data_IF_982935942739
#
_entry.id   IF_982935942739
#
_cell.length_a   1.000
_cell.length_b   1.000
_cell.length_c   1.000
_cell.angle_alpha   90.00
_cell.angle_beta   90.00
_cell.angle_gamma   90.00
#
_symmetry.space_group_name_H-M   'P 1'
#
loop_
_entity.id
_entity.type
_entity.pdbx_description
1 polymer ?
#
# COMPACT_ATOMS: atom_id res chain seq x y z
N UNK A 1 29.48 -9.11 23.12
CA UNK A 1 29.54 -7.36 22.64
C UNK A 1 28.39 -6.76 23.72
N UNK A 2 28.47 -5.88 24.79
CA UNK A 2 27.68 -5.37 25.78
C UNK A 2 27.07 -4.30 25.08
N UNK A 3 25.70 -4.31 25.49
CA UNK A 3 24.99 -3.03 25.21
C UNK A 3 25.14 -1.67 25.41
N UNK A 4 26.16 -1.33 26.32
CA UNK A 4 27.13 -0.45 26.54
C UNK A 4 28.33 -0.28 24.72
N UNK A 5 28.72 -1.08 24.93
CA UNK A 5 30.05 -1.10 23.50
C UNK A 5 29.07 -0.44 22.21
N UNK A 6 27.73 -1.11 22.19
CA UNK A 6 27.19 -0.55 20.90
C UNK A 6 27.06 1.11 21.08
N UNK A 7 26.23 1.40 21.82
CA UNK A 7 25.85 2.49 22.64
C UNK A 7 26.98 3.44 22.34
N UNK A 8 28.44 3.63 22.76
CA UNK A 8 29.33 4.12 22.76
C UNK A 8 29.81 3.83 20.93
N UNK A 9 30.00 2.98 20.32
CA UNK A 9 30.13 2.62 18.90
C UNK A 9 28.77 3.90 17.86
N UNK A 10 28.00 4.33 18.82
CA UNK A 10 26.82 5.42 17.47
C UNK A 10 27.28 6.62 18.44
N UNK A 11 27.73 6.97 19.46
CA UNK A 11 28.36 8.39 19.92
C UNK A 11 29.41 8.56 19.49
N UNK A 12 30.39 7.94 18.62
CA UNK A 12 31.41 8.40 18.04
C UNK A 12 31.74 9.11 16.64
N UNK A 13 30.14 8.72 16.16
CA UNK A 13 30.03 9.61 15.23
C UNK A 13 30.91 8.38 13.82
N UNK A 14 31.05 7.52 13.50
CA UNK A 14 32.19 7.29 12.47
C UNK A 14 31.67 5.72 11.75
N UNK A 15 30.39 5.33 12.04
CA UNK A 15 30.00 3.56 12.35
C UNK A 15 29.07 3.75 11.35
N UNK A 16 28.09 4.25 10.73
CA UNK A 16 27.04 4.33 10.73
C UNK A 16 27.17 4.68 8.88
N UNK A 17 28.26 5.67 8.75
CA UNK A 17 28.63 5.87 6.92
C UNK A 17 29.74 4.47 6.40
N UNK A 18 30.21 3.64 7.55
CA UNK A 18 31.03 2.21 6.97
C UNK A 18 29.72 1.28 7.02
N UNK A 19 28.97 0.94 7.83
CA UNK A 19 28.01 0.27 7.46
C UNK A 19 26.75 0.10 6.40
N UNK A 20 26.47 1.66 6.32
CA UNK A 20 25.77 1.76 5.17
C UNK A 20 26.33 1.37 3.66
N UNK A 21 27.65 1.49 3.61
CA UNK A 21 28.92 0.94 2.17
C UNK A 21 28.99 -0.52 2.04
N UNK A 22 28.56 -1.21 3.27
CA UNK A 22 28.94 -2.57 3.33
C UNK A 22 27.15 -3.62 3.35
N UNK A 23 26.24 -2.49 3.43
CA UNK A 23 24.70 -3.06 3.05
C UNK A 23 24.93 -3.19 1.34
N UNK A 24 24.04 -4.76 1.31
CA UNK A 24 23.60 -5.19 -0.15
C UNK A 24 22.57 -3.42 -0.33
N UNK A 25 22.69 -3.71 -1.97
CA UNK A 25 22.21 -1.97 -2.57
C UNK A 25 20.45 -2.31 -2.11
N UNK A 26 19.94 -3.34 -2.13
CA UNK A 26 18.41 -3.65 -1.91
C UNK A 26 17.99 -3.11 -0.54
N UNK A 27 19.08 -3.42 0.60
CA UNK A 27 18.72 -3.04 2.08
C UNK A 27 18.75 -1.68 2.39
N UNK A 28 19.79 -1.11 1.53
CA UNK A 28 19.97 0.47 1.50
C UNK A 28 18.73 1.51 1.05
N UNK A 29 17.80 0.87 -0.29
CA UNK A 29 17.09 1.36 -0.52
C UNK A 29 15.67 0.93 0.22
N UNK A 30 15.73 -0.15 0.62
CA UNK A 30 14.38 -0.45 1.88
C UNK A 30 14.50 0.46 3.33
N UNK A 31 16.16 0.59 3.61
CA UNK A 31 16.21 2.06 4.72
C UNK A 31 15.69 3.30 4.09
N UNK A 32 16.03 3.50 2.90
CA UNK A 32 15.20 4.88 2.66
C UNK A 32 13.93 5.41 2.10
N UNK A 33 13.46 4.62 1.66
CA UNK A 33 11.93 3.97 1.49
C UNK A 33 11.28 3.84 2.94
N UNK A 34 12.07 3.70 4.03
CA UNK A 34 11.26 3.52 5.67
C UNK A 34 11.56 5.19 5.75
N UNK A 35 12.57 6.45 5.62
CA UNK A 35 12.72 6.86 6.02
C UNK A 35 12.05 8.41 5.39
N UNK A 36 11.06 7.88 4.46
CA UNK A 36 10.06 8.90 3.40
C UNK A 36 8.40 8.16 4.15
N UNK A 37 8.54 7.21 4.72
CA UNK A 37 7.35 6.60 4.93
C UNK A 37 6.54 7.11 6.33
N UNK A 38 5.31 7.10 5.86
CA UNK A 38 4.34 7.24 7.32
C UNK A 38 4.14 6.54 7.61
N UNK A 39 5.21 6.39 9.04
CA UNK A 39 4.97 5.00 9.99
C UNK A 39 3.80 4.59 10.96
N UNK A 40 3.07 3.72 10.95
CA UNK A 40 1.74 3.22 11.17
C UNK A 40 2.34 1.46 12.41
N UNK A 41 1.15 1.49 13.02
CA UNK A 41 1.36 0.30 14.07
C UNK A 41 1.80 -0.80 13.17
N UNK A 42 2.97 -1.75 13.38
CA UNK A 42 3.12 -3.06 12.30
C UNK A 42 1.75 -3.82 12.18
N UNK A 43 1.20 -4.35 11.31
CA UNK A 43 0.52 -4.95 10.99
C UNK A 43 0.92 -6.61 10.33
N UNK A 44 0.97 -8.07 10.58
CA UNK A 44 1.13 -8.94 9.92
C UNK A 44 -0.19 -8.75 9.19
N UNK A 45 -0.02 -9.57 7.72
CA UNK A 45 -1.14 -10.03 6.48
C UNK A 45 -1.36 -11.63 7.03
N UNK A 46 -2.53 -11.63 6.96
CA UNK A 46 -3.07 -12.91 7.95
C UNK A 46 -3.99 -13.22 6.91
N UNK A 47 -4.48 -14.78 6.42
CA UNK A 47 -5.69 -15.66 5.90
C UNK A 47 -7.14 -15.39 6.95
N UNK A 48 -8.05 -15.56 6.93
CA UNK A 48 -9.21 -15.55 7.02
C UNK A 48 -9.67 -16.33 8.53
N UNK A 49 -8.49 -17.45 8.97
CA UNK A 49 -8.28 -18.60 9.91
C UNK A 49 -6.92 -17.49 10.84
N UNK A 50 -6.79 -16.25 10.78
CA UNK A 50 -5.74 -15.96 11.25
C UNK A 50 -4.28 -16.14 10.88
N UNK A 51 -4.03 -17.33 10.40
CA UNK A 51 -2.57 -17.47 10.04
C UNK A 51 -2.02 -16.41 9.06
N UNK A 52 -0.74 -16.58 8.70
CA UNK A 52 0.23 -15.42 8.14
C UNK A 52 -0.12 -15.99 6.37
N UNK A 53 -0.55 -15.12 5.94
CA UNK A 53 -0.86 -14.95 4.70
C UNK A 53 0.44 -14.94 3.45
N UNK A 54 0.35 -16.07 2.60
CA UNK A 54 1.45 -16.13 1.68
C UNK A 54 1.16 -15.74 0.66
N UNK A 55 2.46 -14.78 0.43
CA UNK A 55 2.33 -14.03 -0.94
C UNK A 55 2.70 -14.72 -2.21
N UNK A 56 3.38 -16.16 -1.83
CA UNK A 56 3.81 -16.58 -3.05
C UNK A 56 2.25 -17.56 -3.38
N UNK A 57 1.13 -17.73 -2.88
CA UNK A 57 -0.29 -18.13 -3.62
C UNK A 57 -0.51 -17.04 -3.98
N UNK A 58 -0.57 -16.10 -4.33
CA UNK A 58 -0.70 -14.81 -5.78
C UNK A 58 -0.82 -15.08 -6.55
N UNK A 59 -1.86 -15.41 -7.11
CA UNK A 59 -1.75 -15.49 -8.83
C UNK A 59 -1.91 -14.12 -9.61
N UNK A 60 -1.38 -13.81 -10.24
CA UNK A 60 -1.15 -12.89 -11.54
C UNK A 60 -2.93 -11.90 -11.75
N UNK A 61 -2.29 -10.69 -11.42
CA UNK A 61 -4.10 -9.76 -11.40
C UNK A 61 -5.25 -10.42 -10.89
N UNK A 62 -5.14 -11.10 -9.77
CA UNK A 62 -5.96 -11.44 -9.15
C UNK A 62 -5.83 -10.13 -7.93
N UNK A 63 -6.61 -9.25 -8.07
CA UNK A 63 -6.63 -8.44 -6.54
C UNK A 63 -7.25 -9.19 -5.27
N UNK A 64 -6.87 -8.51 -4.12
CA UNK A 64 -7.11 -8.95 -2.87
C UNK A 64 -7.33 -7.20 -1.68
N UNK A 65 -7.78 -7.52 -0.67
CA UNK A 65 -7.85 -6.55 0.20
C UNK A 65 -7.42 -6.84 1.54
N UNK A 66 -7.36 -5.94 2.00
CA UNK A 66 -6.63 -5.96 3.70
C UNK A 66 -7.11 -4.13 4.11
N UNK A 67 -7.89 -4.18 5.26
CA UNK A 67 -7.65 -3.52 6.21
C UNK A 67 -6.09 -2.67 6.57
N UNK A 68 -5.68 -1.75 6.60
CA UNK A 68 -4.65 -0.79 7.62
C UNK A 68 -4.55 0.34 6.98
N UNK A 69 -4.09 1.74 7.76
CA UNK A 69 -3.63 1.28 9.46
C UNK A 69 -4.57 1.29 10.34
N UNK A 70 -5.93 1.41 9.56
CA UNK A 70 -7.46 1.42 10.89
C UNK A 70 -8.28 0.45 9.94
N UNK A 71 -9.05 -0.19 11.07
CA UNK A 71 -10.42 -0.79 10.58
C UNK A 71 -11.48 -0.83 8.99
N UNK A 72 -11.43 0.40 9.10
CA UNK A 72 -12.08 1.28 8.13
C UNK A 72 -11.16 1.78 6.90
N UNK A 73 -10.24 1.80 6.60
CA UNK A 73 -9.04 2.32 5.29
C UNK A 73 -8.34 1.04 4.58
N UNK A 74 -9.61 0.28 3.48
CA UNK A 74 -9.02 -0.79 2.96
C UNK A 74 -7.76 -0.35 1.67
N UNK A 75 -7.25 -1.56 1.10
CA UNK A 75 -5.90 -1.58 0.62
C UNK A 75 -6.44 -2.66 -0.35
N UNK A 76 -5.95 -2.45 -1.76
CA UNK A 76 -5.69 -3.25 -2.65
C UNK A 76 -4.32 -3.92 -2.46
N UNK A 77 -4.19 -5.54 -2.31
CA UNK A 77 -2.65 -6.34 -2.65
C UNK A 77 -2.69 -7.01 -3.49
N UNK A 78 -1.95 -6.70 -4.51
CA UNK A 78 -2.13 -7.45 -6.20
C UNK A 78 -0.72 -7.96 -6.12
N UNK A 79 -0.63 -8.87 -7.02
CA UNK A 79 0.62 -9.76 -8.06
C UNK A 79 0.72 -8.77 -9.57
N UNK A 80 1.48 -8.23 -9.71
CA UNK A 80 1.26 -7.31 -11.49
C UNK A 80 2.04 -8.33 -12.25
N UNK A 81 2.69 -9.64 -11.88
CA UNK A 81 2.99 -10.26 -13.10
C UNK A 81 4.49 -9.45 -13.87
N UNK A 82 4.72 -8.79 -13.13
CA UNK A 82 6.19 -8.22 -13.93
C UNK A 82 7.06 -7.84 -12.58
N UNK A 83 8.73 -8.50 -12.58
CA UNK A 83 9.35 -7.04 -11.78
C UNK A 83 9.66 -5.71 -12.07
N UNK A 84 9.43 -5.26 -10.77
CA UNK A 84 9.14 -3.61 -10.32
C UNK A 84 10.44 -3.24 -9.89
N UNK A 85 11.05 -2.33 -10.31
CA UNK A 85 12.29 -1.37 -10.12
C UNK A 85 11.59 0.01 -9.40
N UNK A 86 12.65 0.41 -8.48
CA UNK A 86 12.83 1.15 -7.72
C UNK A 86 12.23 2.93 -8.80
N UNK A 87 11.04 3.79 -8.30
CA UNK A 87 11.03 4.87 -9.05
C UNK A 87 11.12 5.75 -8.34
N UNK A 88 11.03 7.39 -8.69
CA UNK A 88 10.87 8.57 -8.07
C UNK A 88 9.80 8.71 -8.58
N UNK A 89 8.25 9.16 -6.73
CA UNK A 89 7.62 9.62 -7.30
C UNK A 89 7.42 11.25 -7.02
N UNK A 90 6.78 11.77 -8.37
CA UNK A 90 6.82 13.04 -8.12
C UNK A 90 5.36 13.64 -7.58
N UNK A 91 5.16 14.48 -6.36
CA UNK A 91 4.36 15.12 -5.28
C UNK A 91 3.88 16.65 -5.83
N UNK A 92 2.66 17.23 -5.74
CA UNK A 92 2.90 18.64 -6.09
C UNK A 92 3.43 19.69 -5.23
N UNK A 93 3.54 18.97 -3.83
CA UNK A 93 4.15 20.08 -2.81
C UNK A 93 5.68 19.36 -2.49
N UNK A 94 6.11 19.36 -3.70
CA UNK A 94 7.39 18.87 -3.98
C UNK A 94 8.39 18.07 -2.62
N UNK A 95 7.12 17.25 -2.01
CA UNK A 95 7.53 16.07 -0.94
C UNK A 95 7.81 14.49 -2.06
N UNK A 96 8.70 14.75 -2.95
CA UNK A 96 8.47 13.20 -3.44
C UNK A 96 9.42 12.55 -2.99
N UNK A 97 9.30 11.25 -3.23
CA UNK A 97 9.56 9.94 -2.64
C UNK A 97 9.94 9.00 -3.68
N UNK A 98 10.97 8.04 -3.02
CA UNK A 98 11.90 7.14 -3.66
C UNK A 98 10.47 5.75 -3.22
N UNK A 99 9.48 4.85 -4.00
CA UNK A 99 9.12 3.97 -4.15
C UNK A 99 10.12 2.36 -4.55
N UNK A 100 10.07 1.67 -3.43
CA UNK A 100 11.01 0.77 -3.58
C UNK A 100 10.62 -0.13 -5.08
N UNK A 101 9.81 -0.50 -5.28
CA UNK A 101 9.40 -1.49 -6.39
C UNK A 101 8.27 -2.31 -5.31
N UNK A 102 8.22 -3.39 -5.97
CA UNK A 102 7.11 -4.58 -5.39
C UNK A 102 8.40 -5.19 -4.69
N UNK A 103 7.14 -6.54 -3.74
CA UNK A 103 7.86 -7.24 -2.85
C UNK A 103 7.80 -8.50 -3.48
N UNK A 104 7.65 -9.25 -2.14
CA UNK A 104 7.88 -11.00 -2.96
C UNK A 104 8.92 -11.72 -3.27
N UNK A 105 9.36 -12.90 -4.18
CA UNK A 105 10.97 -13.03 -5.02
C UNK A 105 10.70 -12.69 -6.04
N UNK A 106 9.41 -12.51 -6.91
CA UNK A 106 9.72 -12.02 -8.14
C UNK A 106 9.84 -10.28 -8.08
N UNK A 107 9.71 -9.91 -7.24
CA UNK A 107 9.37 -8.80 -7.04
C UNK A 107 7.83 -7.82 -7.73
N UNK A 108 7.26 -8.49 -7.97
CA UNK A 108 5.73 -8.30 -8.16
C UNK A 108 4.80 -7.94 -7.17
N UNK A 109 4.90 -7.88 -6.34
CA UNK A 109 3.40 -7.75 -5.48
C UNK A 109 3.59 -6.23 -4.86
N UNK A 110 2.52 -5.78 -4.99
CA UNK A 110 2.16 -4.33 -4.48
C UNK A 110 1.13 -4.21 -3.68
N UNK A 111 1.07 -3.32 -3.40
CA UNK A 111 -0.02 -2.87 -2.03
C UNK A 111 -0.31 -0.80 -2.26
N UNK A 112 -1.40 -0.47 -2.39
CA UNK A 112 -2.04 0.91 -2.46
C UNK A 112 -3.15 0.76 -1.69
N UNK A 113 -3.04 1.86 -1.09
CA UNK A 113 -4.67 2.33 -0.40
C UNK A 113 -5.65 2.38 -1.52
N UNK A 114 -7.11 1.89 -1.70
CA UNK A 114 -7.89 2.01 -2.30
C UNK A 114 -8.47 3.14 -2.09
N UNK A 115 -8.19 3.94 -0.97
CA UNK A 115 -9.04 5.54 -1.04
C UNK A 115 -8.75 6.27 -1.96
N UNK A 116 -9.26 6.91 -3.10
CA UNK A 116 -9.00 7.72 -4.16
C UNK A 116 -8.36 9.30 -3.50
N UNK A 117 -7.25 9.89 -3.88
CA UNK A 117 -7.46 11.38 -3.55
C UNK A 117 -8.05 12.27 -4.08
N UNK A 118 -8.82 12.35 -4.76
CA UNK A 118 -9.75 13.01 -5.31
C UNK A 118 -10.82 13.49 -4.62
N UNK A 119 -11.45 12.47 -4.24
CA UNK A 119 -12.96 12.71 -3.78
C UNK A 119 -13.12 11.17 -2.24
N UNK A 120 -12.21 10.72 -1.87
CA UNK A 120 -12.13 9.99 -1.13
C UNK A 120 -12.88 8.52 -1.74
N UNK A 121 -13.44 8.58 -2.37
CA UNK A 121 -14.04 7.45 -3.18
C UNK A 121 -13.46 6.13 -2.55
N UNK A 122 -13.63 5.00 -1.81
CA UNK A 122 -13.04 4.00 -1.76
C UNK A 122 -13.35 2.46 -2.29
N UNK A 123 -13.23 1.60 -2.42
CA UNK A 123 -13.22 0.01 -2.46
C UNK A 123 -14.24 -0.27 -0.90
N UNK A 124 -15.70 0.17 -0.81
CA UNK A 124 -16.84 -0.27 0.31
C UNK A 124 -17.40 -1.57 -0.19
N UNK A 125 -17.40 -2.17 1.16
CA UNK A 125 -18.22 -3.49 0.72
C UNK A 125 -19.55 -3.56 0.11
N UNK A 126 -19.80 -2.88 0.41
CA UNK A 126 -21.39 -2.42 -1.14
C UNK A 126 -20.89 -1.63 -2.11
N UNK A 127 -20.23 -0.94 -2.32
CA UNK A 127 -19.96 -0.11 -3.66
C UNK A 127 -18.52 -0.22 -3.91
N UNK A 128 -18.12 -1.22 -4.94
CA UNK A 128 -16.36 -1.02 -5.27
C UNK A 128 -16.00 0.28 -6.31
N UNK A 129 -16.09 1.80 -5.68
CA UNK A 129 -15.66 3.13 -6.59
C UNK A 129 -14.26 3.06 -7.01
N UNK A 130 -12.94 2.04 -6.27
CA UNK A 130 -11.61 1.93 -6.19
C UNK A 130 -11.65 0.24 -6.85
N UNK A 131 -11.01 0.23 -7.73
CA UNK A 131 -10.97 -1.35 -8.44
C UNK A 131 -9.44 -1.28 -8.86
N UNK A 132 -8.83 -2.67 -9.17
CA UNK A 132 -7.98 -3.40 -9.62
C UNK A 132 -8.16 -3.73 -11.46
N UNK A 133 -7.74 -3.48 -12.43
CA UNK A 133 -7.66 -3.28 -13.77
C UNK A 133 -6.31 -3.86 -14.31
N UNK A 134 -6.07 -5.45 -15.19
CA UNK A 134 -5.46 -6.19 -15.25
C UNK A 134 -4.78 -5.02 -16.83
N UNK A 135 -3.81 -5.51 -17.29
CA UNK A 135 -3.04 -5.32 -18.56
C UNK A 135 -4.21 -5.21 -19.73
N UNK A 136 -4.81 -4.45 -20.72
CA UNK A 136 -5.48 -4.61 -21.65
C UNK A 136 -4.96 -3.81 -22.74
N UNK A 137 -4.67 -4.35 -24.07
CA UNK A 137 -3.91 -3.58 -25.12
C UNK A 137 -2.63 -3.30 -24.76
N UNK A 138 -2.49 -1.71 -24.59
CA UNK A 138 -1.63 -0.83 -24.42
C UNK A 138 -1.62 -0.17 -23.08
N UNK A 139 -2.26 -1.10 -22.58
CA UNK A 139 -2.54 -0.12 -21.11
C UNK A 139 -2.02 -0.97 -20.21
N UNK A 140 -1.45 -0.63 -19.54
CA UNK A 140 -0.58 -1.35 -18.40
C UNK A 140 -1.37 -1.58 -17.19
N UNK A 141 -0.94 -2.74 -16.08
CA UNK A 141 -1.83 -2.84 -14.74
C UNK A 141 -1.90 -1.60 -14.26
N UNK A 142 -2.86 -1.32 -13.50
CA UNK A 142 -3.89 0.28 -12.85
C UNK A 142 -4.64 0.17 -11.77
N UNK A 143 -5.01 0.51 -11.17
CA UNK A 143 -5.85 1.15 -10.42
C UNK A 143 -6.92 2.22 -11.14
N UNK A 144 -8.24 1.91 -10.85
CA UNK A 144 -9.19 2.72 -11.35
C UNK A 144 -10.14 2.89 -10.41
N UNK A 145 -10.55 4.72 -10.40
CA UNK A 145 -11.49 5.09 -9.27
C UNK A 145 -12.68 5.59 -10.33
N UNK A 146 -13.75 4.53 -10.65
CA UNK A 146 -15.16 5.01 -10.99
C UNK A 146 -15.67 6.03 -11.12
N UNK A 147 -15.63 6.82 -9.74
CA UNK A 147 -16.27 7.82 -9.47
C UNK A 147 -16.29 9.04 -9.81
N UNK A 148 -14.94 9.41 -10.48
CA UNK A 148 -14.44 10.73 -11.47
C UNK A 148 -13.15 9.97 -12.19
N UNK A 149 -13.16 8.72 -12.33
CA UNK A 149 -12.06 7.90 -13.83
C UNK A 149 -10.68 8.38 -13.31
N UNK A 150 -10.46 9.37 -12.14
CA UNK A 150 -8.41 8.79 -11.82
C UNK A 150 -8.38 7.78 -11.88
N UNK A 151 -6.93 7.02 -13.15
CA UNK A 151 -6.25 6.04 -13.47
C UNK A 151 -4.81 6.16 -12.56
N UNK A 152 -3.90 5.15 -11.66
CA UNK A 152 -3.17 5.18 -10.97
C UNK A 152 -1.86 3.77 -11.52
N UNK A 153 -1.45 4.11 -11.73
CA UNK A 153 -0.19 3.42 -12.56
C UNK A 153 0.75 2.47 -11.31
N UNK A 154 0.24 1.09 -11.28
CA UNK A 154 0.53 0.22 -10.27
C UNK A 154 2.30 -0.51 -10.06
N UNK A 155 2.21 0.08 -11.64
CA UNK A 155 4.07 -0.56 -11.37
C UNK A 155 4.98 0.75 -11.31
N UNK A 156 4.48 2.02 -10.96
CA UNK A 156 4.93 3.35 -10.94
C UNK A 156 4.65 4.13 -9.59
N UNK A 157 4.58 3.52 -8.85
CA UNK A 157 4.50 3.90 -7.25
C UNK A 157 3.19 4.79 -7.22
N UNK A 158 2.26 4.55 -7.79
CA UNK A 158 0.42 4.82 -8.10
C UNK A 158 0.37 6.13 -8.87
N UNK A 159 1.14 6.63 -9.64
CA UNK A 159 1.65 7.45 -10.47
C UNK A 159 0.13 7.86 -11.02
N UNK A 160 -0.56 9.37 -11.35
CA UNK A 160 -1.51 9.38 -11.87
C UNK A 160 -1.46 9.37 -13.53
N UNK A 161 -2.42 8.55 -14.08
CA UNK A 161 -2.00 8.60 -15.47
C UNK A 161 -3.43 9.12 -15.90
N UNK A 162 -4.20 9.42 -15.47
CA UNK A 162 -6.00 10.31 -16.35
C UNK A 162 -6.85 10.57 -14.77
N UNK A 163 -7.27 11.55 -14.94
CA UNK A 163 -8.61 11.89 -14.01
C UNK A 163 -8.40 12.74 -13.16
N UNK A 164 -8.83 13.27 -12.34
CA UNK A 164 -8.83 14.64 -11.34
C UNK A 164 -7.97 14.53 -10.30
N UNK A 165 -7.47 13.16 -10.19
CA UNK A 165 -7.32 13.33 -8.96
C UNK A 165 -5.71 13.79 -8.69
N UNK A 166 -5.62 14.39 -7.36
CA UNK A 166 -4.31 15.80 -7.54
C UNK A 166 -2.78 15.04 -7.54
N UNK A 167 -2.60 13.89 -6.74
CA UNK A 167 -1.41 13.57 -6.87
C UNK A 167 -1.61 11.86 -6.95
N UNK A 168 -0.46 11.19 -6.84
CA UNK A 168 -0.06 9.41 -6.76
C UNK A 168 -1.30 9.15 -5.76
N UNK A 169 -1.62 7.49 -6.05
CA UNK A 169 -2.22 6.93 -5.28
C UNK A 169 -1.27 6.68 -3.65
N UNK A 170 -1.52 6.68 -2.36
CA UNK A 170 0.01 6.44 -1.60
C UNK A 170 -0.07 4.95 -1.69
N UNK A 171 1.20 4.46 -2.06
CA UNK A 171 1.54 2.63 -1.50
C UNK A 171 1.89 2.68 -0.44
N UNK A 172 0.91 0.89 0.15
CA UNK A 172 1.27 0.47 1.63
C UNK A 172 3.00 0.26 1.63
N UNK A 173 3.66 0.56 2.55
CA UNK A 173 4.85 0.25 2.95
C UNK A 173 4.77 -1.22 3.23
N UNK A 174 5.55 -2.39 2.70
CA UNK A 174 4.99 -3.60 3.00
C UNK A 174 6.72 -4.00 3.06
N UNK A 175 6.92 -4.94 3.96
CA UNK A 175 8.11 -5.90 4.55
C UNK A 175 7.73 -6.99 4.49
N UNK A 176 8.90 -8.13 3.78
CA UNK A 176 8.61 -9.66 3.33
C UNK A 176 9.57 -10.17 3.86
N UNK A 177 9.30 -10.84 4.63
CA UNK A 177 10.23 -12.48 5.36
C UNK A 177 10.57 -13.77 4.38
N UNK A 178 11.03 -13.47 3.41
CA UNK A 178 11.46 -14.81 2.46
C UNK A 178 11.66 -15.72 3.10
N UNK A 179 12.41 -16.12 4.16
CA UNK A 179 12.27 -17.28 4.88
C UNK A 179 10.74 -18.26 4.99
N UNK A 180 9.96 -17.14 5.69
CA UNK A 180 8.78 -17.35 6.25
C UNK A 180 7.62 -17.45 5.19
N UNK A 181 7.88 -16.83 3.70
CA UNK A 181 6.38 -16.18 3.20
C UNK A 181 5.51 -15.76 3.89
N UNK A 182 6.20 -14.78 5.17
CA UNK A 182 5.12 -13.87 5.42
C UNK A 182 5.05 -12.20 5.20
N UNK A 183 4.75 -11.58 5.26
CA UNK A 183 4.56 -10.15 4.59
C UNK A 183 3.20 -9.23 6.03
N UNK A 184 4.27 -7.96 5.97
CA UNK A 184 3.70 -7.10 7.16
C UNK A 184 3.52 -5.57 6.15
N UNK A 185 2.21 -4.74 6.36
CA UNK A 185 2.42 -3.44 6.66
C UNK A 185 2.97 -2.83 7.34
N UNK A 186 3.43 -1.86 7.19
CA UNK A 186 4.23 -0.70 8.42
C UNK A 186 4.38 0.47 7.96
N UNK A 187 3.61 1.02 6.82
CA UNK A 187 3.38 2.12 6.99
C UNK A 187 2.74 2.73 5.47
N UNK A 188 3.01 3.77 4.43
CA UNK A 188 2.57 4.50 3.54
C UNK A 188 3.73 5.29 3.12
N UNK A 189 4.11 5.10 1.71
CA UNK A 189 5.06 6.01 0.95
C UNK A 189 3.70 7.10 0.56
N UNK A 190 4.07 8.27 0.18
CA UNK A 190 3.36 9.06 -0.38
C UNK A 190 1.96 9.88 0.74
N UNK A 191 0.78 10.61 0.43
CA UNK A 191 0.14 11.04 1.18
C UNK A 191 -1.51 10.29 1.10
N UNK A 192 -1.90 8.73 2.17
CA UNK A 192 -2.59 8.44 2.17
C UNK A 192 -4.20 9.42 2.51
N UNK A 193 -3.93 10.73 3.07
CA UNK A 193 -4.72 11.29 3.94
C UNK A 193 -6.37 11.09 4.29
N UNK A 194 -5.84 10.58 5.31
CA UNK A 194 -6.63 9.34 6.23
C UNK A 194 -7.44 10.03 7.02
N UNK A 195 -7.33 11.51 7.62
CA UNK A 195 -8.43 12.21 8.25
C UNK A 195 -8.85 12.71 7.12
N UNK A 196 -8.71 13.53 6.50
CA UNK A 196 -9.68 13.57 4.83
C UNK A 196 -10.72 12.96 4.39
N UNK A 197 -10.42 11.70 4.39
CA UNK A 197 -11.06 9.89 4.11
C UNK A 197 -12.17 10.38 5.21
N UNK A 198 -11.62 10.02 7.02
CA UNK A 198 -12.94 10.49 7.85
C UNK A 198 -13.70 11.35 7.88
N UNK A 199 -13.42 12.32 7.48
CA UNK A 199 -14.36 13.02 7.66
C UNK A 199 -15.59 12.96 6.52
N UNK A 200 -14.90 12.85 5.09
CA UNK A 200 -15.57 13.35 3.99
C UNK A 200 -16.75 11.82 4.34
N UNK A 201 -16.29 10.63 4.78
CA UNK A 201 -16.91 9.39 4.72
C UNK A 201 -17.76 9.17 6.31
N UNK A 202 -17.92 10.22 6.89
CA UNK A 202 -17.82 10.06 8.60
C UNK A 202 -19.16 9.19 8.68
N UNK A 203 -20.39 9.64 7.95
CA UNK A 203 -21.71 8.93 7.78
C UNK A 203 -21.70 7.47 7.40
N UNK A 204 -20.86 7.53 6.35
CA UNK A 204 -20.58 6.15 5.56
C UNK A 204 -20.14 5.13 6.67
N UNK A 205 -19.01 5.51 7.15
CA UNK A 205 -18.10 4.78 8.05
C UNK A 205 -19.11 4.32 9.20
N UNK A 206 -19.79 5.30 9.71
CA UNK A 206 -20.49 5.19 11.04
C UNK A 206 -21.53 3.93 10.99
N UNK A 207 -22.33 3.92 9.67
CA UNK A 207 -23.08 2.69 9.65
C UNK A 207 -22.33 1.67 9.18
N UNK A 208 -21.04 1.62 8.86
CA UNK A 208 -20.45 0.06 8.54
C UNK A 208 -20.02 0.00 9.69
N UNK A 209 -19.35 0.55 10.76
CA UNK A 209 -18.71 0.03 12.07
C UNK A 209 -18.91 0.80 13.30
N UNK A 210 -20.62 1.51 13.34
CA UNK A 210 -21.46 1.92 14.11
C UNK A 210 -21.11 3.03 14.49
N UNK A 211 -19.51 3.04 15.02
CA UNK A 211 -18.59 4.66 15.45
C UNK A 211 -17.45 5.06 14.96
N UNK A 212 -17.32 6.15 14.58
CA UNK A 212 -15.86 6.54 14.28
C UNK A 212 -14.99 6.32 14.94
N UNK A 213 -14.70 5.76 16.33
CA UNK A 213 -13.81 5.11 17.04
C UNK A 213 -13.27 3.62 16.39
N UNK A 214 -14.32 2.78 16.20
CA UNK A 214 -14.06 1.82 15.81
C UNK A 214 -13.50 1.76 14.39
N UNK A 215 -14.03 2.64 13.34
CA UNK A 215 -13.80 2.94 12.06
C UNK A 215 -12.04 3.11 12.30
N UNK A 216 -11.99 3.69 12.87
CA UNK A 216 -10.39 3.93 13.61
C UNK A 216 -9.88 3.77 14.29
N UNK A 217 -9.80 2.24 14.76
CA UNK A 217 -9.13 1.25 15.50
C UNK A 217 -7.99 0.70 14.60
N UNK A 218 -6.88 0.85 15.05
CA UNK A 218 -5.73 0.56 14.66
C UNK A 218 -5.52 -1.31 14.49
N UNK A 219 -4.88 -1.91 13.73
CA UNK A 219 -4.87 -3.01 13.26
C UNK A 219 -3.49 -3.97 13.65
N UNK A 220 -3.23 -4.48 14.12
CA UNK A 220 -2.36 -5.54 14.78
C UNK A 220 -1.52 -6.21 13.37
N UNK A 221 -3.20 -7.19 12.93
CA UNK A 221 -3.19 -8.08 12.01
C UNK A 221 -4.71 -8.00 10.93
N UNK A 222 -3.97 -7.69 9.72
CA UNK A 222 -4.78 -7.27 8.55
C UNK A 222 -5.15 -8.75 8.00
N UNK A 223 -6.70 -9.07 8.27
CA UNK A 223 -6.94 -9.86 6.97
C UNK A 223 -7.34 -9.85 5.71
N UNK A 224 -6.24 -10.63 4.60
CA UNK A 224 -6.55 -10.15 3.40
C UNK A 224 -7.55 -11.44 2.75
N UNK A 225 -8.67 -10.87 2.09
CA UNK A 225 -9.91 -11.41 1.31
C UNK A 225 -9.44 -10.78 0.03
N UNK A 226 -10.17 -11.93 -0.91
CA UNK A 226 -10.42 -11.62 -2.27
C UNK A 226 -11.15 -10.25 -2.56
N UNK A 227 -11.23 -9.39 -3.23
CA UNK A 227 -11.74 -8.09 -3.87
C UNK A 227 -13.08 -8.52 -4.06
N UNK A 228 -13.74 -9.86 -4.81
CA UNK A 228 -14.54 -10.26 -5.03
C UNK A 228 -15.35 -10.25 -3.61
N UNK A 229 -14.81 -10.59 -2.75
CA UNK A 229 -15.49 -10.97 -1.35
C UNK A 229 -15.85 -9.85 -0.22
N UNK A 230 -14.84 -9.22 -0.80
CA UNK A 230 -14.68 -7.78 0.39
C UNK A 230 -16.09 -6.65 -0.34
N UNK A 231 -16.20 -6.75 -1.52
CA UNK A 231 -16.80 -5.79 -2.46
C UNK A 231 -18.16 -5.93 -3.26
N UNK A 232 -19.15 -6.55 -2.99
CA UNK A 232 -20.72 -6.88 -3.29
C UNK A 232 -20.66 -6.56 -4.72
N UNK A 233 -20.84 -5.48 -5.11
CA UNK A 233 -20.58 -4.41 -6.44
C UNK A 233 -19.72 -3.97 -6.71
N UNK A 234 -19.02 -4.62 -7.32
CA UNK A 234 -17.48 -4.60 -8.10
C UNK A 234 -18.23 -3.40 -8.83
N UNK A 235 -17.80 -1.72 -8.92
CA UNK A 235 -18.04 -1.25 -10.35
C UNK A 235 -17.03 -1.13 -10.95
N UNK A 236 -17.77 -1.55 -12.67
CA UNK A 236 -16.86 -1.67 -13.30
C UNK A 236 -17.22 0.04 -14.39
N UNK A 237 -15.86 0.66 -14.23
CA UNK A 237 -15.93 2.01 -15.04
C UNK A 237 -15.87 1.47 -16.61
N UNK A 238 -16.55 2.66 -16.96
CA UNK A 238 -16.38 2.55 -18.75
C UNK A 238 -14.95 2.73 -18.84
N UNK A 239 -14.69 1.91 -20.08
CA UNK A 239 -12.98 2.41 -20.12
C UNK A 239 -12.66 3.01 -21.00
N UNK A 240 -12.17 4.19 -19.97
CA UNK A 240 -11.88 5.23 -21.00
C UNK A 240 -10.67 4.93 -22.66
N UNK A 241 -11.38 5.53 -23.35
CA UNK A 241 -10.20 4.83 -24.66
C UNK A 241 -9.32 4.89 -24.63
#
# INVERSE_FOLDING_TARGET
>A
MDRRDFLDLLAKGTSLGLLLKLAPLGMLEFVRAQSSATSFQKALLVDKAGNPFKLSTLKPHEPFVFAYPFAATPNILVNVDAELSPVEVKMPDGKNYRWPGGVGKGRNIVAYTSICPHAYSYAAPNLGAMGYYKPEGNRGPRMVCCAHLSSFDVTRGGEVRGGPAPHALAAVALEYDAAKDEAYAVGFLGNPQFDEFFRAQNQALRNLFRTTARAREEVSKATVIPYAEHTKVPTTCPVLG
#
